data_IF_372826406105
#
_entry.id   IF_372826406105
#
_cell.length_a   1.000
_cell.length_b   1.000
_cell.length_c   1.000
_cell.angle_alpha   90.00
_cell.angle_beta   90.00
_cell.angle_gamma   90.00
#
_symmetry.space_group_name_H-M   'P 1'
#
loop_
_entity.id
_entity.type
_entity.pdbx_description
1 polymer ?
#
# COMPACT_ATOMS: atom_id res chain seq x y z
N UNK A 1 -17.39 -17.74 6.57
CA UNK A 1 -16.04 -18.26 7.18
C UNK A 1 -15.57 -19.52 6.50
N UNK A 2 -14.35 -19.38 5.59
CA UNK A 2 -14.42 -20.92 4.46
C UNK A 2 -13.13 -21.14 4.85
N UNK A 3 -12.88 -22.05 5.26
CA UNK A 3 -11.52 -22.87 5.71
C UNK A 3 -10.48 -22.97 4.63
N UNK A 4 -9.54 -22.75 4.54
CA UNK A 4 -8.80 -23.25 3.40
C UNK A 4 -8.23 -24.56 4.12
N UNK A 5 -8.16 -25.89 3.74
CA UNK A 5 -7.21 -26.97 3.91
C UNK A 5 -5.86 -26.72 2.96
N UNK A 6 -4.47 -26.61 3.71
CA UNK A 6 -3.27 -26.82 2.64
C UNK A 6 -3.19 -28.54 2.70
N UNK A 7 -3.27 -28.61 1.04
CA UNK A 7 -2.37 -29.73 0.66
C UNK A 7 -0.97 -29.47 -0.01
N UNK A 8 -0.41 -30.16 1.10
CA UNK A 8 0.32 -30.35 1.29
C UNK A 8 1.30 -31.33 0.13
N UNK A 9 1.83 -30.86 -1.03
CA UNK A 9 2.00 -31.63 -2.59
C UNK A 9 3.54 -31.99 -2.04
N UNK A 10 4.50 -32.55 -1.48
CA UNK A 10 5.66 -33.19 -1.28
C UNK A 10 5.81 -33.82 -2.42
N UNK A 11 6.62 -33.43 -3.48
CA UNK A 11 7.10 -34.25 -4.52
C UNK A 11 8.09 -34.55 -4.45
N UNK A 12 9.16 -35.64 -4.22
CA UNK A 12 10.24 -36.20 -4.25
C UNK A 12 11.08 -35.90 -5.50
N UNK A 13 11.72 -35.00 -5.54
CA UNK A 13 12.89 -34.65 -6.76
C UNK A 13 13.53 -35.51 -6.99
N UNK A 14 13.22 -36.40 -7.92
CA UNK A 14 13.97 -37.72 -8.05
C UNK A 14 15.42 -37.38 -8.80
N UNK A 15 16.50 -36.80 -8.43
CA UNK A 15 17.35 -36.96 -9.88
C UNK A 15 17.25 -37.90 -10.45
N UNK A 16 16.70 -37.94 -11.82
CA UNK A 16 17.30 -38.50 -12.79
C UNK A 16 18.25 -38.14 -13.15
N UNK A 17 19.80 -39.23 -12.77
CA UNK A 17 20.88 -38.69 -13.96
C UNK A 17 20.89 -39.03 -15.20
N UNK A 18 21.06 -38.39 -16.30
CA UNK A 18 21.19 -38.03 -17.25
C UNK A 18 22.35 -39.14 -17.79
N UNK A 19 21.97 -40.74 -17.96
CA UNK A 19 22.62 -41.47 -18.04
C UNK A 19 23.15 -41.27 -20.12
N UNK A 20 24.20 -40.12 -20.19
CA UNK A 20 24.71 -40.17 -21.41
C UNK A 20 24.57 -41.18 -22.38
N UNK A 21 23.54 -41.64 -23.27
CA UNK A 21 23.74 -42.77 -23.98
C UNK A 21 24.53 -42.64 -25.53
N UNK A 22 25.98 -43.25 -24.95
CA UNK A 22 27.04 -43.76 -25.65
C UNK A 22 26.36 -44.13 -26.97
N UNK A 23 26.81 -43.56 -28.28
CA UNK A 23 26.01 -43.71 -29.38
C UNK A 23 26.77 -45.23 -29.87
N UNK A 24 25.63 -46.36 -29.95
CA UNK A 24 25.92 -47.41 -30.32
C UNK A 24 26.67 -47.35 -32.06
N UNK A 25 27.79 -48.20 -32.38
CA UNK A 25 28.51 -47.66 -33.74
C UNK A 25 27.28 -48.76 -34.76
N UNK A 26 26.66 -47.93 -35.28
CA UNK A 26 25.55 -48.93 -36.31
C UNK A 26 26.45 -49.93 -37.51
N UNK A 27 26.39 -50.78 -36.77
CA UNK A 27 27.17 -52.43 -37.55
C UNK A 27 25.99 -52.78 -39.00
N UNK A 28 26.56 -52.09 -39.41
CA UNK A 28 26.14 -52.86 -41.10
C UNK A 28 26.36 -54.04 -41.55
N UNK A 29 25.41 -55.23 -40.76
CA UNK A 29 25.31 -56.36 -41.23
C UNK A 29 24.95 -56.85 -42.42
N UNK A 30 26.02 -56.65 -43.60
CA UNK A 30 26.09 -56.96 -45.33
C UNK A 30 25.39 -58.67 -45.03
N UNK A 31 24.19 -59.10 -45.19
CA UNK A 31 23.86 -61.17 -45.22
C UNK A 31 24.34 -61.00 -46.50
N UNK A 32 25.20 -61.05 -47.09
CA UNK A 32 25.43 -62.22 -48.29
C UNK A 32 24.99 -63.59 -48.27
N UNK A 33 23.35 -63.68 -48.62
CA UNK A 33 23.10 -64.65 -49.19
C UNK A 33 23.41 -65.69 -50.54
N UNK A 34 24.68 -66.76 -49.88
CA UNK A 34 25.15 -67.68 -50.81
C UNK A 34 24.12 -68.96 -51.08
N UNK A 35 23.87 -68.54 -52.07
CA UNK A 35 22.89 -69.95 -52.33
C UNK A 35 23.87 -70.41 -53.37
N UNK A 36 24.03 -71.94 -52.92
CA UNK A 36 25.32 -72.96 -52.81
C UNK A 36 24.09 -74.16 -53.92
N UNK A 37 24.20 -74.05 -54.97
CA UNK A 37 23.52 -75.06 -55.70
C UNK A 37 23.88 -76.50 -55.88
N UNK A 38 23.47 -77.38 -54.75
CA UNK A 38 23.81 -78.81 -55.01
C UNK A 38 22.44 -79.78 -55.47
N UNK A 39 23.35 -80.03 -56.93
CA UNK A 39 22.25 -80.89 -57.76
C UNK A 39 22.75 -82.35 -57.02
N UNK A 40 21.17 -82.78 -56.77
CA UNK A 40 21.01 -84.30 -56.39
C UNK A 40 19.83 -84.82 -55.60
N UNK A 41 18.98 -85.66 -56.71
CA UNK A 41 17.88 -85.91 -56.66
C UNK A 41 17.34 -86.81 -55.62
N UNK A 42 16.38 -86.08 -54.36
CA UNK A 42 15.35 -87.24 -53.91
C UNK A 42 14.17 -86.78 -53.59
N UNK A 43 13.14 -87.05 -54.18
CA UNK A 43 11.84 -86.74 -53.56
C UNK A 43 11.51 -86.68 -52.14
N UNK A 44 10.71 -85.35 -51.68
CA UNK A 44 9.54 -85.40 -51.17
C UNK A 44 9.20 -84.08 -51.08
N UNK A 45 8.34 -83.11 -51.68
CA UNK A 45 7.59 -81.82 -51.93
C UNK A 45 6.69 -81.82 -50.22
N UNK A 46 7.60 -80.99 -49.17
CA UNK A 46 6.69 -80.39 -48.54
C UNK A 46 6.91 -79.30 -48.25
N UNK A 47 5.86 -78.30 -47.72
CA UNK A 47 5.63 -76.93 -48.31
C UNK A 47 7.22 -76.63 -47.03
N UNK A 48 7.35 -75.22 -47.02
CA UNK A 48 8.30 -74.37 -46.08
C UNK A 48 8.19 -74.45 -45.39
N UNK A 49 7.67 -75.13 -44.37
CA UNK A 49 7.28 -74.73 -42.54
C UNK A 49 8.71 -74.09 -42.11
N UNK A 50 8.04 -73.10 -42.05
CA UNK A 50 8.59 -71.91 -41.15
C UNK A 50 8.62 -72.04 -39.70
N UNK A 51 9.77 -72.03 -39.00
CA UNK A 51 9.95 -72.47 -37.28
C UNK A 51 8.98 -71.51 -37.11
N UNK A 52 7.94 -72.01 -35.95
CA UNK A 52 7.35 -71.34 -35.49
C UNK A 52 7.62 -70.16 -34.34
N UNK A 53 8.65 -70.60 -33.93
CA UNK A 53 9.39 -69.93 -32.59
C UNK A 53 10.42 -68.92 -33.74
N UNK A 54 10.60 -68.97 -34.79
CA UNK A 54 11.00 -67.63 -35.60
C UNK A 54 9.57 -66.61 -36.07
N UNK A 55 8.70 -66.99 -36.24
CA UNK A 55 7.45 -66.29 -36.75
C UNK A 55 7.09 -65.78 -35.65
N UNK A 56 6.61 -66.73 -34.26
CA UNK A 56 6.38 -66.01 -32.64
C UNK A 56 7.32 -64.32 -32.62
N UNK A 57 8.73 -64.79 -32.81
CA UNK A 57 9.73 -63.40 -32.34
C UNK A 57 9.73 -62.61 -33.16
N UNK A 58 9.33 -62.85 -34.82
CA UNK A 58 9.02 -61.72 -35.39
C UNK A 58 7.85 -61.05 -35.50
N UNK A 59 7.01 -61.33 -35.07
CA UNK A 59 5.47 -61.08 -34.53
C UNK A 59 5.48 -60.33 -32.99
N UNK A 60 6.23 -60.60 -32.26
CA UNK A 60 6.28 -59.99 -30.93
C UNK A 60 7.04 -58.19 -31.22
N UNK A 61 8.62 -58.49 -32.52
CA UNK A 61 9.36 -57.52 -32.57
C UNK A 61 8.58 -56.98 -33.28
N UNK A 62 7.42 -56.97 -34.20
CA UNK A 62 6.35 -56.15 -34.96
C UNK A 62 5.50 -55.10 -34.22
N UNK A 63 4.73 -55.74 -32.66
CA UNK A 63 4.35 -55.58 -31.92
C UNK A 63 4.91 -54.30 -31.14
N UNK A 64 6.29 -54.99 -30.75
CA UNK A 64 7.09 -53.69 -30.06
C UNK A 64 7.35 -52.61 -30.68
N UNK A 65 7.82 -52.19 -32.25
CA UNK A 65 7.60 -51.67 -33.18
C UNK A 65 6.45 -51.14 -33.15
N UNK A 66 5.21 -51.30 -33.35
CA UNK A 66 3.86 -50.65 -33.35
C UNK A 66 3.86 -50.19 -32.02
N UNK A 67 3.88 -50.88 -30.76
CA UNK A 67 3.73 -49.82 -29.46
C UNK A 67 4.76 -48.56 -29.40
N UNK A 68 5.99 -48.83 -29.73
CA UNK A 68 6.95 -47.95 -29.55
C UNK A 68 6.54 -46.62 -30.64
N UNK A 69 5.79 -47.01 -31.92
CA UNK A 69 5.30 -46.11 -32.67
C UNK A 69 4.48 -45.34 -32.08
N UNK A 70 3.26 -45.66 -31.54
CA UNK A 70 2.26 -45.13 -30.84
C UNK A 70 2.93 -44.28 -29.48
N UNK A 71 3.84 -44.70 -28.77
CA UNK A 71 3.75 -43.84 -27.69
C UNK A 71 4.97 -42.44 -27.93
N UNK A 72 5.81 -42.47 -29.08
CA UNK A 72 6.27 -41.52 -29.74
C UNK A 72 5.74 -40.78 -30.18
N UNK A 73 4.32 -40.74 -31.07
CA UNK A 73 3.00 -40.25 -31.50
C UNK A 73 2.72 -39.40 -30.15
N UNK A 74 2.31 -40.50 -29.18
CA UNK A 74 1.49 -39.84 -28.04
C UNK A 74 2.55 -38.77 -27.09
N UNK A 75 3.71 -38.79 -27.07
CA UNK A 75 5.01 -38.20 -26.76
C UNK A 75 5.02 -36.92 -27.31
N UNK A 76 4.76 -36.98 -28.71
CA UNK A 76 5.40 -35.68 -29.71
C UNK A 76 3.69 -35.00 -29.19
N UNK A 77 2.36 -35.54 -28.98
CA UNK A 77 1.36 -34.83 -29.15
C UNK A 77 1.37 -34.02 -28.01
N UNK A 78 1.82 -34.72 -26.82
CA UNK A 78 1.92 -34.58 -25.27
C UNK A 78 2.76 -32.86 -25.22
N UNK A 79 3.69 -33.42 -26.33
CA UNK A 79 5.11 -32.32 -25.94
C UNK A 79 4.19 -31.20 -27.05
N UNK A 80 3.59 -30.87 -27.73
CA UNK A 80 2.93 -29.95 -28.59
C UNK A 80 2.27 -29.46 -27.66
N UNK A 81 1.23 -29.45 -27.13
CA UNK A 81 -0.01 -29.25 -26.18
C UNK A 81 1.00 -28.31 -25.37
N UNK A 82 1.92 -29.17 -24.34
CA UNK A 82 2.57 -28.66 -23.41
C UNK A 82 3.36 -27.31 -24.28
N UNK A 83 3.53 -27.06 -25.47
CA UNK A 83 4.29 -25.84 -25.85
C UNK A 83 3.59 -25.17 -25.65
N UNK A 84 2.23 -24.95 -26.28
CA UNK A 84 0.59 -24.19 -26.62
C UNK A 84 0.58 -23.50 -25.24
N UNK A 85 0.98 -24.54 -24.64
CA UNK A 85 -0.02 -23.97 -23.23
C UNK A 85 0.80 -22.96 -22.56
N UNK A 86 2.21 -23.43 -22.75
CA UNK A 86 3.24 -22.23 -22.68
C UNK A 86 2.98 -20.94 -22.91
N UNK A 87 3.03 -21.17 -24.58
CA UNK A 87 2.89 -20.02 -25.29
C UNK A 87 1.53 -19.17 -25.67
N UNK A 88 0.61 -19.83 -24.69
CA UNK A 88 -0.56 -18.80 -24.53
C UNK A 88 -0.61 -18.46 -22.85
N UNK A 89 0.08 -19.17 -22.12
CA UNK A 89 0.23 -18.33 -20.55
C UNK A 89 0.96 -17.21 -20.91
N UNK A 90 2.82 -17.17 -21.57
CA UNK A 90 3.09 -16.40 -21.75
C UNK A 90 2.14 -15.47 -22.09
N UNK A 91 1.59 -15.69 -23.08
CA UNK A 91 0.90 -14.37 -23.67
C UNK A 91 -0.32 -13.90 -22.91
N UNK A 92 -0.95 -14.31 -22.41
CA UNK A 92 -1.53 -14.01 -21.19
C UNK A 92 -1.32 -13.04 -19.74
N UNK A 93 0.03 -13.56 -19.87
CA UNK A 93 0.91 -12.87 -19.02
C UNK A 93 0.82 -11.49 -19.32
N UNK A 94 1.83 -11.46 -20.48
CA UNK A 94 2.00 -10.08 -21.46
C UNK A 94 1.02 -8.97 -21.51
N UNK A 95 -0.33 -9.66 -21.60
CA UNK A 95 -1.72 -9.14 -21.81
C UNK A 95 -2.32 -8.01 -20.52
N UNK A 96 -2.27 -9.10 -19.51
CA UNK A 96 -2.09 -8.64 -17.71
C UNK A 96 -1.54 -7.57 -17.24
N UNK A 97 0.21 -7.97 -18.01
CA UNK A 97 1.14 -6.76 -17.64
C UNK A 97 1.29 -5.65 -18.12
N UNK A 98 0.53 -5.41 -19.57
CA UNK A 98 0.28 -4.29 -20.20
C UNK A 98 -1.06 -3.45 -19.80
N UNK A 99 -1.84 -4.44 -19.71
CA UNK A 99 -2.95 -4.06 -18.93
C UNK A 99 -2.92 -3.30 -18.03
N UNK A 100 -2.12 -3.70 -16.41
CA UNK A 100 -1.98 -3.39 -15.19
C UNK A 100 -1.34 -2.03 -15.86
N UNK A 101 -0.43 -1.94 -16.69
CA UNK A 101 0.74 -0.60 -16.74
C UNK A 101 -0.27 0.48 -17.35
N UNK A 102 -0.86 -0.10 -18.41
CA UNK A 102 -2.10 1.04 -18.86
C UNK A 102 -2.77 1.69 -18.15
N UNK A 103 -3.54 0.87 -17.20
CA UNK A 103 -4.43 1.87 -15.87
C UNK A 103 -3.79 2.32 -14.86
N UNK A 104 -2.09 1.93 -14.40
CA UNK A 104 -1.22 2.60 -13.92
C UNK A 104 -1.26 4.07 -14.49
N UNK A 105 -0.58 3.72 -15.56
CA UNK A 105 -0.34 5.29 -16.72
C UNK A 105 -1.90 5.96 -16.63
N UNK A 106 -2.78 5.99 -16.69
CA UNK A 106 -4.09 6.34 -16.81
C UNK A 106 -4.35 6.97 -15.53
N UNK A 107 -4.40 6.25 -14.29
CA UNK A 107 -4.21 6.44 -13.29
C UNK A 107 -3.39 7.68 -12.75
N UNK A 108 -2.17 7.68 -12.80
CA UNK A 108 -1.40 8.57 -12.61
C UNK A 108 -1.60 9.80 -13.78
N UNK A 109 -1.53 9.52 -14.93
CA UNK A 109 -2.17 10.96 -15.58
C UNK A 109 -3.35 11.69 -14.95
N UNK A 110 -4.28 10.89 -14.30
CA UNK A 110 -5.54 11.57 -13.48
C UNK A 110 -5.26 12.11 -11.95
N UNK A 111 -4.30 12.05 -11.63
CA UNK A 111 -3.29 12.31 -10.66
C UNK A 111 -3.09 13.85 -10.94
N UNK A 112 -1.88 13.43 -12.24
CA UNK A 112 -1.18 14.37 -12.51
C UNK A 112 -1.87 15.80 -12.45
N UNK A 113 -3.56 15.35 -13.95
CA UNK A 113 -4.68 16.55 -14.15
C UNK A 113 -5.18 17.13 -12.35
N UNK A 114 -5.36 16.26 -11.91
CA UNK A 114 -6.09 17.42 -10.41
C UNK A 114 -5.14 18.10 -9.80
N UNK A 115 -4.12 17.50 -9.87
CA UNK A 115 -2.85 18.54 -8.96
C UNK A 115 -2.70 19.36 -9.21
N UNK A 116 -2.83 19.35 -11.07
CA UNK A 116 -2.39 21.07 -11.94
C UNK A 116 -3.40 21.73 -11.59
N UNK A 117 -4.44 20.86 -11.88
CA UNK A 117 -5.95 22.18 -11.82
C UNK A 117 -5.89 22.66 -10.23
N UNK A 118 -5.76 21.95 -9.45
CA UNK A 118 -5.67 22.38 -7.83
C UNK A 118 -4.40 23.59 -7.43
N UNK A 119 -3.60 23.17 -7.94
CA UNK A 119 -1.99 24.38 -8.19
C UNK A 119 -2.63 25.66 -9.10
N UNK A 120 -3.06 25.15 -9.87
CA UNK A 120 -3.62 26.95 -10.77
C UNK A 120 -4.51 27.42 -9.79
N UNK A 121 -5.27 27.12 -9.56
CA UNK A 121 -6.30 27.34 -8.40
C UNK A 121 -5.95 27.98 -7.39
N UNK A 122 -5.19 27.38 -6.63
CA UNK A 122 -4.45 28.16 -5.46
C UNK A 122 -3.28 29.20 -6.30
N UNK A 123 -2.70 29.33 -7.19
CA UNK A 123 -1.88 30.48 -7.66
C UNK A 123 -2.76 31.41 -8.32
N UNK A 124 -3.98 31.38 -9.00
CA UNK A 124 -4.72 32.31 -8.61
C UNK A 124 -6.03 32.85 -7.48
N UNK A 125 -5.75 32.02 -6.81
CA UNK A 125 -6.16 32.48 -5.03
C UNK A 125 -4.92 33.28 -4.60
N UNK A 126 -3.53 33.00 -5.08
CA UNK A 126 -2.48 33.32 -4.06
C UNK A 126 -2.33 34.74 -4.49
N UNK A 127 -2.65 34.97 -6.21
CA UNK A 127 -2.31 36.36 -6.82
C UNK A 127 -3.69 37.06 -6.34
N UNK A 128 -4.60 36.97 -6.21
CA UNK A 128 -5.91 37.45 -5.95
C UNK A 128 -5.49 37.95 -4.17
N UNK A 129 -5.17 37.45 -3.35
CA UNK A 129 -4.89 37.70 -2.07
C UNK A 129 -3.75 38.81 -1.84
N UNK A 130 -2.93 38.81 -2.61
CA UNK A 130 -1.91 39.65 -2.73
C UNK A 130 -2.50 40.67 -2.85
N UNK A 131 -3.00 40.89 -4.02
CA UNK A 131 -3.48 41.73 -4.79
C UNK A 131 -4.70 42.47 -3.94
N UNK A 132 -5.50 41.87 -3.01
CA UNK A 132 -6.51 41.93 -1.87
C UNK A 132 -5.39 43.04 -0.09
N UNK A 133 -4.58 42.15 0.12
CA UNK A 133 -3.43 42.80 0.96
C UNK A 133 -2.52 44.08 0.18
N UNK A 134 -2.60 43.99 -0.76
CA UNK A 134 -2.08 45.60 -1.38
C UNK A 134 -2.38 46.53 -1.07
N UNK A 135 -4.09 46.38 -1.68
CA UNK A 135 -5.16 47.17 -1.35
C UNK A 135 -5.36 47.60 0.53
N UNK A 136 -5.30 46.78 0.88
CA UNK A 136 -5.85 46.80 2.67
C UNK A 136 -4.58 47.66 2.93
N UNK A 137 -3.52 47.45 2.48
CA UNK A 137 -2.33 48.25 3.22
C UNK A 137 -2.48 49.69 2.51
N UNK A 138 -2.27 50.23 1.42
CA UNK A 138 -2.60 51.32 0.79
C UNK A 138 -4.14 52.03 1.84
N UNK A 139 -5.18 51.18 2.07
CA UNK A 139 -5.89 51.92 2.68
C UNK A 139 -5.85 52.09 4.32
N UNK A 140 -5.30 51.15 5.01
CA UNK A 140 -3.97 51.17 6.30
C UNK A 140 -3.74 52.47 6.64
N UNK A 141 -2.43 52.75 5.77
CA UNK A 141 -2.09 53.69 5.38
C UNK A 141 -2.28 55.51 5.01
N UNK A 142 -3.65 55.24 4.65
CA UNK A 142 -4.74 56.10 4.57
C UNK A 142 -5.51 56.70 5.53
N UNK A 143 -5.46 55.40 6.31
CA UNK A 143 -6.27 55.30 7.90
C UNK A 143 -5.42 56.33 8.65
N UNK A 144 -4.09 55.88 8.97
CA UNK A 144 -2.99 56.54 10.00
C UNK A 144 -2.44 57.68 9.43
N UNK A 145 -2.79 58.35 8.16
CA UNK A 145 -2.43 59.63 7.98
C UNK A 145 -3.57 60.49 9.05
N UNK A 146 -4.94 59.79 8.76
CA UNK A 146 -5.97 60.77 9.08
C UNK A 146 -5.70 60.36 10.90
N UNK A 147 -5.42 59.65 11.45
CA UNK A 147 -5.24 59.40 12.32
C UNK A 147 -4.03 60.35 13.11
N UNK A 148 -2.83 60.35 12.48
CA UNK A 148 -1.86 61.50 12.56
C UNK A 148 -2.06 62.67 12.90
N UNK A 149 -3.25 63.01 11.36
CA UNK A 149 -3.84 64.56 11.55
C UNK A 149 -4.60 64.63 12.37
N UNK A 150 -5.88 63.66 12.60
CA UNK A 150 -6.84 64.24 14.01
C UNK A 150 -6.05 64.26 15.04
N UNK A 151 -4.92 63.29 15.13
CA UNK A 151 -4.19 63.27 16.71
C UNK A 151 -3.11 64.60 16.88
N UNK A 152 -2.91 65.47 15.86
CA UNK A 152 -1.87 66.61 15.78
C UNK A 152 -3.17 67.97 15.74
N UNK A 153 -4.25 67.92 15.09
CA UNK A 153 -5.44 68.39 16.19
C UNK A 153 -6.34 68.33 17.41
N UNK A 154 -6.16 66.99 17.84
CA UNK A 154 -6.62 66.75 18.89
C UNK A 154 -5.17 66.96 20.23
N UNK A 155 -4.23 66.83 19.84
CA UNK A 155 -2.85 67.01 20.89
C UNK A 155 -3.11 69.01 21.48
N UNK A 156 -3.70 69.82 19.82
CA UNK A 156 -3.84 71.05 20.18
C UNK A 156 -4.93 71.57 20.87
N UNK A 157 -5.84 70.85 21.48
CA UNK A 157 -6.91 70.36 22.46
C UNK A 157 -5.83 70.18 24.17
N UNK A 158 -4.98 69.45 24.11
CA UNK A 158 -4.01 68.77 25.06
C UNK A 158 -3.48 69.99 25.97
N UNK A 159 -3.00 71.06 25.32
CA UNK A 159 -2.23 71.96 25.65
C UNK A 159 -3.23 72.73 26.60
N UNK A 160 -4.35 72.36 26.26
CA UNK A 160 -5.95 73.34 27.35
C UNK A 160 -6.01 72.39 28.55
N UNK A 161 -5.43 70.95 29.24
CA UNK A 161 -6.37 70.05 29.81
C UNK A 161 -5.01 69.71 30.65
N UNK A 162 -4.57 70.58 31.88
CA UNK A 162 -3.66 69.97 32.47
C UNK A 162 -5.06 69.54 33.82
N UNK A 163 -4.73 68.44 34.62
CA UNK A 163 -4.63 68.29 36.07
C UNK A 163 -4.25 66.33 35.63
N UNK A 164 -3.35 66.81 37.06
CA UNK A 164 -3.03 64.96 37.23
C UNK A 164 -3.68 64.06 38.34
N UNK A 165 -3.15 63.18 38.73
CA UNK A 165 -4.03 61.54 38.11
C UNK A 165 -5.10 61.00 39.64
N UNK A 166 -5.98 59.77 39.19
CA UNK A 166 -6.40 59.26 40.15
C UNK A 166 -5.71 57.87 40.05
N UNK A 167 -5.23 57.18 41.03
CA UNK A 167 -5.27 55.62 41.39
C UNK A 167 -6.26 55.25 41.41
N UNK A 168 -5.65 53.29 41.75
CA UNK A 168 -6.38 52.42 41.97
C UNK A 168 -7.79 51.69 42.15
N UNK A 169 -8.09 52.32 40.39
CA UNK A 169 -9.04 51.17 39.43
C UNK A 169 -8.68 49.96 38.88
N UNK A 170 -7.95 49.80 38.86
CA UNK A 170 -7.17 49.21 37.78
C UNK A 170 -6.63 47.28 38.43
N UNK A 171 -6.15 47.77 39.90
CA UNK A 171 -5.86 46.23 39.85
C UNK A 171 -7.38 45.38 40.29
N UNK A 172 -8.37 45.72 40.35
CA UNK A 172 -9.55 44.77 40.93
C UNK A 172 -10.28 44.25 39.38
N UNK A 173 -9.77 45.12 38.40
CA UNK A 173 -10.70 45.02 36.89
C UNK A 173 -9.50 43.85 36.10
N UNK A 174 -8.20 44.18 36.76
CA UNK A 174 -7.38 42.81 36.23
C UNK A 174 -7.42 41.52 37.18
N UNK A 175 -7.99 41.50 37.92
CA UNK A 175 -8.61 40.15 38.52
C UNK A 175 -9.68 39.69 38.24
N UNK A 176 -10.77 40.41 37.72
CA UNK A 176 -12.12 40.30 37.23
C UNK A 176 -11.75 39.69 35.63
N UNK A 177 -10.86 40.09 34.98
CA UNK A 177 -10.25 39.75 33.67
C UNK A 177 -9.19 38.43 33.69
N UNK A 178 -8.97 38.32 34.75
CA UNK A 178 -8.79 36.68 34.52
C UNK A 178 -8.99 35.91 34.91
N UNK A 179 -10.02 36.05 36.32
CA UNK A 179 -11.43 34.88 35.82
C UNK A 179 -12.21 35.01 34.61
N UNK A 180 -12.54 36.21 34.02
CA UNK A 180 -13.06 36.30 32.87
C UNK A 180 -12.24 35.48 31.45
N UNK A 181 -10.81 35.52 31.79
CA UNK A 181 -10.37 34.77 30.65
C UNK A 181 -10.04 33.64 31.22
N UNK A 182 -10.59 32.79 32.23
CA UNK A 182 -10.50 31.34 32.17
C UNK A 182 -11.67 30.79 31.85
N UNK A 183 -12.79 31.84 30.96
CA UNK A 183 -13.68 31.16 30.24
C UNK A 183 -13.22 30.71 28.99
N UNK A 184 -11.94 30.58 28.76
CA UNK A 184 -11.16 30.03 27.47
C UNK A 184 -11.66 28.06 27.51
N UNK A 185 -12.83 27.77 28.17
CA UNK A 185 -12.67 26.81 28.97
C UNK A 185 -12.95 25.22 27.49
N UNK A 186 -13.24 25.79 26.58
CA UNK A 186 -14.38 24.89 25.36
C UNK A 186 -12.98 24.62 24.44
N UNK A 187 -12.54 25.58 24.04
CA UNK A 187 -11.31 25.56 22.57
C UNK A 187 -10.53 25.00 23.28
N UNK A 188 -9.70 25.40 24.75
CA UNK A 188 -8.22 24.41 25.22
C UNK A 188 -8.88 22.97 25.58
N UNK A 189 -9.91 22.65 26.29
CA UNK A 189 -10.28 21.45 26.17
C UNK A 189 -10.25 20.27 24.55
N UNK A 190 -10.71 21.03 23.92
CA UNK A 190 -10.65 20.28 22.62
C UNK A 190 -9.42 20.39 21.95
N UNK A 191 -8.34 21.13 22.04
CA UNK A 191 -7.18 21.07 22.11
C UNK A 191 -6.09 20.14 22.59
N UNK A 192 -6.75 19.40 23.93
CA UNK A 192 -6.15 18.70 24.69
C UNK A 192 -6.75 17.30 24.01
N UNK A 193 -7.83 17.17 23.78
CA UNK A 193 -8.59 15.85 23.39
C UNK A 193 -7.55 15.30 22.49
N UNK A 194 -7.66 16.27 21.34
CA UNK A 194 -7.27 16.10 20.28
C UNK A 194 -5.12 15.23 20.34
N UNK A 195 -4.43 16.17 21.05
CA UNK A 195 -3.26 15.54 21.78
C UNK A 195 -3.18 14.43 21.88
N UNK A 196 -4.06 14.13 23.30
CA UNK A 196 -4.48 13.14 24.04
C UNK A 196 -4.82 11.72 22.91
N UNK A 197 -5.84 11.80 21.25
CA UNK A 197 -6.20 11.29 20.78
C UNK A 197 -4.67 10.73 19.38
N UNK A 198 -4.22 12.06 19.74
CA UNK A 198 -2.92 12.10 18.33
C UNK A 198 -1.50 11.13 19.41
N UNK A 199 -1.34 11.16 20.63
CA UNK A 199 -0.30 10.65 21.81
C UNK A 199 -0.94 9.05 21.57
N UNK A 200 -2.27 8.71 22.13
CA UNK A 200 -2.81 7.45 21.90
C UNK A 200 -2.80 6.47 20.24
N UNK A 201 -3.12 7.05 19.15
CA UNK A 201 -2.23 6.80 17.91
C UNK A 201 -0.96 6.18 18.09
N UNK A 202 0.19 7.21 18.56
CA UNK A 202 1.38 7.02 17.98
C UNK A 202 1.46 6.08 19.38
N UNK A 203 1.17 5.46 20.26
CA UNK A 203 1.30 4.69 21.22
C UNK A 203 0.85 3.01 20.29
N UNK A 204 -0.15 2.64 20.00
CA UNK A 204 -0.87 1.97 18.98
C UNK A 204 0.23 1.61 17.94
N UNK A 205 0.38 2.61 17.29
CA UNK A 205 1.86 2.63 15.84
C UNK A 205 3.00 1.81 16.48
N UNK A 206 3.28 2.91 17.72
CA UNK A 206 4.60 2.19 18.07
C UNK A 206 5.18 0.79 19.12
N UNK A 207 3.32 -0.16 19.02
CA UNK A 207 3.35 -1.26 19.49
C UNK A 207 3.40 -2.32 18.27
N UNK A 208 2.70 -1.79 16.93
CA UNK A 208 2.31 -2.30 15.47
C UNK A 208 3.80 -2.30 15.12
N UNK A 209 4.55 -1.37 15.23
CA UNK A 209 5.85 -1.28 14.15
C UNK A 209 7.04 -1.95 14.60
N UNK A 210 7.53 -1.84 16.03
CA UNK A 210 7.96 -2.69 16.92
C UNK A 210 8.17 -2.42 18.57
N UNK A 211 7.51 -3.52 19.44
CA UNK A 211 7.46 -3.02 20.88
C UNK A 211 8.83 -2.89 21.37
N UNK A 212 9.36 -1.38 21.23
CA UNK A 212 10.84 -0.92 22.17
C UNK A 212 9.11 -0.18 23.47
N UNK A 213 9.68 -0.75 23.96
CA UNK A 213 9.31 -0.50 25.73
C UNK A 213 9.64 0.86 26.40
N UNK A 214 10.70 0.68 25.74
CA UNK A 214 11.27 2.01 26.36
C UNK A 214 10.44 3.54 25.54
N UNK A 215 10.21 3.26 24.59
CA UNK A 215 9.52 4.12 23.73
C UNK A 215 8.09 4.23 24.66
N UNK A 216 7.63 2.82 24.38
CA UNK A 216 5.89 2.83 25.23
C UNK A 216 5.65 3.70 26.68
N UNK A 217 7.15 3.54 27.18
CA UNK A 217 7.05 4.14 28.96
C UNK A 217 7.22 5.36 28.52
N UNK A 218 7.61 6.07 27.96
CA UNK A 218 8.17 7.15 27.60
C UNK A 218 6.47 7.84 27.25
N UNK A 219 6.31 7.33 26.25
CA UNK A 219 4.35 7.76 25.86
C UNK A 219 3.82 8.01 26.83
N UNK A 220 3.50 6.36 27.47
CA UNK A 220 2.73 6.33 28.27
C UNK A 220 2.51 7.07 29.88
N UNK A 221 3.89 7.90 29.82
CA UNK A 221 4.56 8.54 31.13
C UNK A 221 3.99 10.17 30.95
N UNK A 222 3.68 10.50 29.50
CA UNK A 222 3.74 11.84 28.78
C UNK A 222 1.71 11.57 28.88
N UNK A 223 1.26 10.84 28.35
CA UNK A 223 -0.14 10.28 28.08
C UNK A 223 -0.54 10.90 29.73
N UNK A 224 0.01 9.81 31.00
CA UNK A 224 -0.76 10.15 32.34
C UNK A 224 -0.43 11.79 32.91
N UNK A 225 0.80 12.22 32.42
CA UNK A 225 0.59 14.06 32.63
C UNK A 225 -0.25 14.63 31.92
N UNK A 226 -0.69 14.40 30.35
CA UNK A 226 -1.83 14.94 29.89
C UNK A 226 -2.97 15.25 30.18
N UNK A 227 -3.27 13.84 30.72
CA UNK A 227 -4.79 13.35 31.43
C UNK A 227 -4.92 14.03 33.16
N UNK A 228 -3.56 13.71 33.83
CA UNK A 228 -3.77 14.88 34.61
C UNK A 228 -4.04 16.02 34.79
N UNK A 229 -3.20 16.73 33.87
CA UNK A 229 -3.93 17.96 33.26
C UNK A 229 -5.10 18.18 32.96
N UNK A 230 -5.56 17.72 32.39
CA UNK A 230 -7.06 17.67 31.68
C UNK A 230 -8.00 17.36 32.77
N UNK A 231 -7.76 16.77 33.53
CA UNK A 231 -8.52 16.29 34.70
C UNK A 231 -8.64 17.72 35.63
N UNK A 232 -7.59 18.12 36.05
CA UNK A 232 -7.28 19.05 36.87
C UNK A 232 -8.28 20.37 36.58
N UNK A 233 -8.25 20.70 34.84
CA UNK A 233 -9.01 21.49 34.25
C UNK A 233 -10.32 21.51 33.97
N UNK A 234 -10.76 20.38 34.19
CA UNK A 234 -12.22 19.72 34.18
C UNK A 234 -13.00 19.84 35.25
N UNK A 235 -11.82 19.33 36.45
CA UNK A 235 -12.49 19.68 38.30
C UNK A 235 -12.32 21.73 38.20
N UNK A 236 -11.92 22.46 37.59
CA UNK A 236 -11.66 23.69 38.14
C UNK A 236 -13.11 23.96 37.37
N UNK A 237 -12.92 24.06 36.32
CA UNK A 237 -13.87 24.37 35.19
C UNK A 237 -15.48 23.93 35.91
N UNK A 238 -15.77 22.50 36.78
CA UNK A 238 -17.10 21.85 36.89
C UNK A 238 -16.83 22.79 38.54
N UNK A 239 -16.00 23.36 39.08
CA UNK A 239 -16.36 23.88 40.30
C UNK A 239 -17.03 25.35 39.93
N UNK A 240 -16.38 26.06 38.69
CA UNK A 240 -16.60 27.69 38.42
C UNK A 240 -18.04 27.41 38.03
N UNK A 241 -18.30 26.12 37.10
CA UNK A 241 -19.64 26.20 36.67
C UNK A 241 -20.99 26.17 38.06
N UNK A 242 -20.43 25.17 38.87
CA UNK A 242 -21.33 24.87 39.74
C UNK A 242 -21.70 26.37 41.17
N UNK A 243 -20.61 27.06 40.81
CA UNK A 243 -20.66 28.10 41.69
C UNK A 243 -21.39 29.28 41.07
N UNK A 244 -21.62 29.81 39.99
CA UNK A 244 -22.33 30.37 38.74
C UNK A 244 -23.83 29.63 39.13
N UNK A 245 -24.36 28.60 39.05
CA UNK A 245 -25.61 28.25 39.32
C UNK A 245 -26.14 28.15 40.49
N UNK A 246 -25.56 28.12 41.74
CA UNK A 246 -25.95 28.45 43.07
C UNK A 246 -25.91 29.77 43.22
N UNK A 247 -24.84 30.94 42.39
CA UNK A 247 -25.37 32.21 42.74
C UNK A 247 -26.49 32.13 41.92
N UNK A 248 -26.75 32.14 40.89
CA UNK A 248 -28.44 32.39 40.08
C UNK A 248 -29.11 32.19 40.58
N UNK A 249 -29.20 31.03 41.69
CA UNK A 249 -30.68 30.53 42.52
C UNK A 249 -30.98 31.33 44.10
N UNK A 250 -29.70 32.09 43.87
CA UNK A 250 -29.56 32.73 45.17
C UNK A 250 -30.76 34.17 45.12
N UNK A 251 -30.49 34.58 43.38
CA UNK A 251 -31.01 35.93 43.23
C UNK A 251 -32.51 36.23 42.82
N UNK A 252 -33.08 34.80 42.91
CA UNK A 252 -34.51 34.55 42.66
C UNK A 252 -35.05 34.60 44.38
#
# INVERSE_FOLDING_TARGET
MIVFKPVQTCFPVHRNTFFYTARFPNSKSSFLCRCQPNTSDSSSSTPPEGDSQKQEILARIAQLQTQKLRLTDFLDEKSADLTQFAEDANAEFEKIGEDALRGLDEASARIMENIESQMQVFEESAELNRQEIEKNDDMLAKFEGQIEEERNEGLFFKNMRQKKPADKVEMEKIEELTKENAAGSKTRRYIYLVLIGLLVVAIVESFVSSPDWRKVAVLGAMLAALVSRFSYEQRMSSEIERTEIKDNRRKE
#
